data_IF_772710355991
#
_entry.id   IF_772710355991
#
_cell.length_a   1.000
_cell.length_b   1.000
_cell.length_c   1.000
_cell.angle_alpha   90.00
_cell.angle_beta   90.00
_cell.angle_gamma   90.00
#
_symmetry.space_group_name_H-M   'P 1'
#
loop_
_entity.id
_entity.type
_entity.pdbx_description
1 polymer ?
#
# COMPACT_ATOMS: atom_id res chain seq x y z
N UNK A 1 17.35 -3.43 4.76
CA UNK A 1 16.47 -2.60 5.60
C UNK A 1 15.01 -3.59 5.58
N UNK A 2 14.82 -3.18 7.01
CA UNK A 2 13.27 -3.27 7.46
C UNK A 2 12.17 -2.68 7.17
N UNK A 3 10.71 -3.24 6.83
CA UNK A 3 10.09 -2.25 6.61
C UNK A 3 9.58 -1.08 7.14
N UNK A 4 9.86 -0.87 8.64
CA UNK A 4 9.94 0.34 9.38
C UNK A 4 11.21 1.49 9.57
N UNK A 5 12.51 0.52 8.78
CA UNK A 5 13.15 1.54 8.76
C UNK A 5 13.06 2.31 6.92
N UNK A 6 12.66 1.31 6.03
CA UNK A 6 11.80 2.31 4.74
C UNK A 6 10.91 3.71 5.29
N UNK A 7 9.72 3.43 6.13
CA UNK A 7 9.19 4.25 6.83
C UNK A 7 9.77 5.17 7.17
N UNK A 8 10.70 5.08 8.32
CA UNK A 8 11.37 6.11 9.11
C UNK A 8 12.27 7.00 7.66
N UNK A 9 12.67 5.86 6.90
CA UNK A 9 13.80 7.26 6.00
C UNK A 9 12.51 7.95 5.14
N UNK A 10 11.71 7.49 4.69
CA UNK A 10 10.87 8.17 3.92
C UNK A 10 10.45 9.37 4.71
N UNK A 11 9.78 9.22 5.67
CA UNK A 11 9.38 10.32 7.03
C UNK A 11 10.46 11.39 7.16
N UNK A 12 11.68 10.88 7.42
CA UNK A 12 12.76 12.12 7.51
C UNK A 12 13.28 12.99 6.20
N UNK A 13 12.79 12.20 4.64
CA UNK A 13 13.06 12.46 3.63
C UNK A 13 12.29 13.70 2.84
N UNK A 14 10.71 13.49 3.90
CA UNK A 14 9.74 14.36 3.75
C UNK A 14 9.35 15.25 4.79
N UNK A 15 9.76 14.94 5.36
CA UNK A 15 9.03 15.97 6.37
C UNK A 15 10.54 15.57 7.60
N UNK A 16 10.60 17.38 8.37
CA UNK A 16 11.80 17.79 9.05
C UNK A 16 11.67 16.60 10.00
N UNK A 17 11.05 16.20 10.92
CA UNK A 17 10.72 14.74 11.99
C UNK A 17 9.37 14.08 12.11
N UNK A 18 10.07 12.98 12.42
CA UNK A 18 9.32 11.79 13.23
C UNK A 18 7.82 12.35 13.75
N UNK A 19 8.28 13.41 14.31
CA UNK A 19 7.04 14.20 15.93
C UNK A 19 6.31 14.85 14.45
N UNK A 20 6.74 15.81 13.53
CA UNK A 20 5.97 16.34 12.67
C UNK A 20 4.89 15.65 12.07
N UNK A 21 5.37 14.60 11.41
CA UNK A 21 4.38 13.57 10.98
C UNK A 21 3.46 13.12 11.55
N UNK A 22 4.07 12.53 12.88
CA UNK A 22 2.68 11.65 14.39
C UNK A 22 2.22 12.53 14.15
N UNK A 23 2.24 14.28 14.67
CA UNK A 23 1.08 15.16 14.68
C UNK A 23 0.17 15.60 13.37
N UNK A 24 0.60 15.28 12.03
CA UNK A 24 0.00 15.20 10.47
C UNK A 24 -1.00 13.80 10.65
N UNK A 25 -0.59 12.86 10.89
CA UNK A 25 -1.12 11.56 10.86
C UNK A 25 -2.35 11.62 12.08
N UNK A 26 -2.16 12.53 12.47
CA UNK A 26 -2.94 12.16 14.31
C UNK A 26 -2.85 10.46 14.96
N UNK A 27 -0.95 10.51 15.13
CA UNK A 27 -0.83 9.30 15.46
C UNK A 27 0.02 10.16 16.68
N UNK A 28 -0.31 9.39 18.16
CA UNK A 28 0.52 9.30 18.91
C UNK A 28 2.04 9.05 18.53
N UNK A 29 3.41 10.10 19.24
CA UNK A 29 4.18 10.34 18.82
C UNK A 29 5.06 8.59 19.35
N UNK A 30 4.77 8.49 20.57
CA UNK A 30 5.15 7.64 21.05
C UNK A 30 5.02 5.95 20.45
N UNK A 31 3.88 6.07 20.33
CA UNK A 31 3.56 4.54 19.23
C UNK A 31 4.04 4.78 18.00
N UNK A 32 3.76 5.94 17.40
CA UNK A 32 5.32 5.86 15.92
C UNK A 32 6.67 5.41 16.40
N UNK A 33 7.31 6.03 17.36
CA UNK A 33 8.76 5.80 17.20
C UNK A 33 8.65 4.36 18.20
N UNK A 34 7.50 3.67 18.56
CA UNK A 34 7.76 2.40 19.16
C UNK A 34 7.65 1.05 18.14
N UNK A 35 6.58 1.83 17.12
CA UNK A 35 6.92 0.75 15.76
C UNK A 35 7.77 1.20 14.84
N UNK A 36 8.48 2.12 14.67
CA UNK A 36 9.75 2.43 13.58
C UNK A 36 10.66 1.73 14.44
N UNK A 37 10.91 1.31 15.96
CA UNK A 37 11.94 1.04 16.53
C UNK A 37 11.88 -1.05 16.60
N UNK A 38 10.44 -0.93 17.02
CA UNK A 38 10.41 -2.29 17.36
C UNK A 38 9.70 -2.83 16.27
N UNK A 39 9.16 -2.32 15.08
CA UNK A 39 8.69 -3.12 13.66
C UNK A 39 7.41 -2.91 13.70
N UNK A 40 6.31 -2.72 12.39
CA UNK A 40 5.20 -2.13 11.97
C UNK A 40 3.85 -3.36 12.43
N UNK A 41 4.65 -4.47 12.49
CA UNK A 41 3.51 -5.75 12.19
C UNK A 41 2.56 -5.57 13.83
N UNK A 42 2.94 -4.61 15.18
CA UNK A 42 1.77 -4.67 15.87
C UNK A 42 0.63 -3.55 15.62
N UNK A 43 1.44 -2.97 14.43
CA UNK A 43 0.06 -1.58 14.04
C UNK A 43 -0.77 -1.65 13.35
N UNK A 44 -2.30 -1.37 13.63
CA UNK A 44 -3.10 -1.46 13.38
C UNK A 44 -3.06 -1.20 11.46
N UNK A 45 -3.52 -2.14 10.63
CA UNK A 45 -3.45 -2.18 9.50
C UNK A 45 -4.44 -0.91 8.86
N UNK A 46 -5.10 -0.49 8.89
CA UNK A 46 -5.51 0.63 8.36
C UNK A 46 -4.35 2.01 8.59
N UNK A 47 -3.68 1.95 10.28
CA UNK A 47 -2.80 3.08 10.20
C UNK A 47 -1.88 3.13 9.46
N UNK A 48 -0.93 2.04 8.58
CA UNK A 48 -0.13 1.46 8.39
C UNK A 48 -0.47 1.94 6.99
N UNK A 49 -1.56 1.67 6.19
CA UNK A 49 -2.17 2.22 4.83
C UNK A 49 -2.10 3.35 4.32
N UNK A 50 -2.48 4.10 5.35
CA UNK A 50 -2.62 5.77 5.64
C UNK A 50 -1.50 6.57 5.69
N UNK A 51 -0.36 5.94 6.56
CA UNK A 51 0.97 6.40 6.66
C UNK A 51 1.29 6.19 5.16
N UNK A 52 1.58 5.06 4.17
CA UNK A 52 2.41 4.85 3.07
C UNK A 52 1.40 5.18 2.21
N UNK A 53 0.15 6.04 2.26
CA UNK A 53 -0.58 6.91 1.70
C UNK A 53 0.07 7.61 1.12
N UNK A 54 -0.03 8.81 2.55
CA UNK A 54 0.52 10.71 2.63
C UNK A 54 2.39 10.15 2.01
N UNK A 55 2.81 9.10 2.43
CA UNK A 55 4.14 9.49 1.73
C UNK A 55 5.03 8.72 0.60
N UNK A 56 3.60 8.44 0.16
CA UNK A 56 3.46 7.56 -1.74
C UNK A 56 4.14 6.47 -1.56
N UNK A 57 4.16 5.59 -0.64
CA UNK A 57 4.44 4.30 -0.57
C UNK A 57 3.73 3.08 -0.75
N UNK A 58 3.53 2.04 -1.28
CA UNK A 58 2.89 0.84 -1.65
C UNK A 58 3.42 0.07 -0.63
N UNK A 59 1.68 0.22 0.18
CA UNK A 59 1.75 -0.88 1.84
C UNK A 59 1.44 -2.34 1.80
N UNK A 60 2.45 -2.90 0.75
CA UNK A 60 2.76 -4.36 0.47
C UNK A 60 4.04 -4.37 0.79
N UNK A 61 4.78 -3.73 -0.39
CA UNK A 61 6.15 -3.91 -0.29
C UNK A 61 7.19 -2.72 -0.19
N UNK A 62 6.32 -2.04 0.26
CA UNK A 62 7.21 -0.53 1.01
C UNK A 62 7.54 0.30 -0.31
N UNK A 63 7.45 -0.20 -1.45
CA UNK A 63 8.22 0.93 -2.75
C UNK A 63 7.68 2.16 -3.02
N UNK A 64 8.31 2.82 -3.40
CA UNK A 64 8.32 4.35 -3.63
C UNK A 64 7.13 4.32 -4.93
N UNK A 65 6.33 5.05 -4.74
CA UNK A 65 5.18 5.03 -6.02
C UNK A 65 5.39 6.25 -6.51
N UNK A 66 5.89 6.20 -7.95
CA UNK A 66 6.34 7.49 -8.62
C UNK A 66 4.76 8.07 -8.82
N UNK A 67 5.09 9.75 -8.96
CA UNK A 67 4.46 10.60 -8.39
C UNK A 67 3.69 10.88 -9.67
N UNK A 68 2.20 10.26 -9.16
CA UNK A 68 1.05 10.39 -9.92
C UNK A 68 0.49 9.66 -10.39
N UNK A 69 0.86 8.17 -9.72
CA UNK A 69 0.20 7.09 -9.80
C UNK A 69 -0.85 7.20 -8.49
N UNK A 70 -2.16 7.22 -9.56
CA UNK A 70 -3.42 6.93 -8.72
C UNK A 70 -3.44 5.70 -7.31
N UNK A 71 -3.31 6.30 -6.17
CA UNK A 71 -3.06 4.44 -5.05
C UNK A 71 -4.36 4.01 -4.86
N UNK A 72 -5.65 4.38 -5.68
CA UNK A 72 -6.69 3.59 -4.98
C UNK A 72 -6.55 2.32 -6.70
N UNK A 73 -5.99 2.77 -7.74
CA UNK A 73 -5.65 1.61 -9.12
C UNK A 73 -4.86 0.85 -8.52
N UNK A 74 -3.72 1.05 -7.73
CA UNK A 74 -2.65 0.29 -7.23
C UNK A 74 -3.15 -1.21 -6.09
N UNK A 75 -4.12 -0.19 -4.71
CA UNK A 75 -4.66 -0.50 -4.39
C UNK A 75 -5.65 -1.91 -4.97
N UNK A 76 -6.29 -1.69 -5.83
CA UNK A 76 -7.24 -2.61 -6.20
C UNK A 76 -6.55 -3.68 -7.06
N UNK A 77 -5.39 -3.30 -8.12
CA UNK A 77 -4.79 -4.23 -8.78
C UNK A 77 -4.11 -5.23 -7.80
N UNK A 78 -3.46 -4.52 -6.43
CA UNK A 78 -2.90 -5.42 -5.58
C UNK A 78 -3.75 -6.62 -4.80
N UNK A 79 -5.45 -5.83 -4.90
CA UNK A 79 -6.14 -7.19 -4.31
C UNK A 79 -6.31 -8.22 -5.10
N UNK A 80 -6.80 -7.53 -6.73
CA UNK A 80 -7.24 -8.21 -7.78
C UNK A 80 -6.27 -9.60 -7.58
N UNK A 81 -4.95 -9.32 -7.43
CA UNK A 81 -3.78 -9.71 -7.89
C UNK A 81 -3.22 -10.78 -6.43
N UNK A 82 -3.56 -10.05 -5.29
CA UNK A 82 -3.68 -11.16 -4.08
C UNK A 82 -4.57 -12.22 -4.12
N UNK A 83 -5.71 -11.81 -4.67
CA UNK A 83 -7.19 -12.88 -4.79
C UNK A 83 -6.36 -13.71 -5.89
N UNK A 84 -6.19 -13.25 -7.25
CA UNK A 84 -5.63 -14.51 -8.15
C UNK A 84 -4.46 -15.64 -7.98
N UNK A 85 -3.58 -15.11 -7.20
CA UNK A 85 -2.58 -15.79 -6.58
C UNK A 85 -3.23 -17.22 -5.67
N UNK A 86 -4.12 -17.27 -5.12
CA UNK A 86 -4.92 -18.11 -4.08
C UNK A 86 -5.44 -18.94 -4.84
N UNK A 87 -6.04 -18.81 -6.41
CA UNK A 87 -6.59 -19.72 -7.40
C UNK A 87 -5.82 -20.81 -7.77
N UNK A 88 -5.90 -22.06 -8.23
CA UNK A 88 -5.66 -23.21 -8.74
C UNK A 88 -4.95 -22.92 -10.09
N UNK A 89 -4.61 -23.62 -11.11
CA UNK A 89 -4.21 -23.24 -12.73
C UNK A 89 -5.75 -22.95 -13.53
N UNK A 90 -6.69 -23.63 -13.11
CA UNK A 90 -7.75 -23.86 -13.92
C UNK A 90 -8.92 -22.56 -13.44
N UNK A 91 -8.62 -22.53 -12.23
CA UNK A 91 -9.28 -20.79 -11.48
C UNK A 91 -8.92 -19.35 -11.85
N UNK A 92 -7.26 -19.62 -11.94
CA UNK A 92 -6.80 -18.55 -13.04
C UNK A 92 -6.93 -18.05 -14.06
N UNK A 93 -6.97 -19.65 -14.92
CA UNK A 93 -7.58 -19.15 -16.63
C UNK A 93 -8.93 -18.88 -16.81
N UNK A 94 -9.86 -19.13 -15.85
CA UNK A 94 -11.60 -18.77 -15.78
C UNK A 94 -11.57 -17.10 -15.73
N UNK A 95 -10.60 -16.60 -15.18
CA UNK A 95 -10.23 -15.51 -14.65
C UNK A 95 -9.75 -14.38 -15.67
N UNK A 96 -9.16 -15.16 -16.23
CA UNK A 96 -8.32 -14.26 -17.08
C UNK A 96 -9.26 -14.22 -18.58
N UNK A 97 -9.93 -15.12 -18.92
CA UNK A 97 -10.98 -15.48 -19.82
C UNK A 97 -11.59 -14.23 -19.58
N UNK A 98 -12.88 -14.75 -18.69
CA UNK A 98 -13.33 -13.17 -18.17
C UNK A 98 -13.01 -11.96 -18.21
N UNK A 99 -11.92 -11.52 -17.57
CA UNK A 99 -11.38 -10.46 -18.01
C UNK A 99 -11.35 -10.27 -19.30
N UNK A 100 -10.97 -10.83 -20.02
CA UNK A 100 -10.34 -10.65 -21.68
C UNK A 100 -11.70 -10.28 -22.18
N UNK A 101 -12.95 -11.14 -21.63
CA UNK A 101 -14.60 -10.66 -22.34
C UNK A 101 -15.29 -9.70 -22.02
N UNK A 102 -14.92 -9.14 -20.72
CA UNK A 102 -15.39 -7.44 -20.25
C UNK A 102 -14.31 -7.03 -20.84
N UNK A 103 -13.31 -6.99 -21.03
CA UNK A 103 -12.75 -5.33 -21.86
C UNK A 103 -12.58 -5.49 -23.37
N UNK A 104 -13.75 -6.46 -24.28
CA UNK A 104 -14.11 -5.80 -25.65
C UNK A 104 -15.56 -5.82 -25.29
N UNK A 105 -16.45 -5.73 -24.00
CA UNK A 105 -17.25 -4.90 -24.18
C UNK A 105 -17.22 -3.72 -24.07
N UNK A 106 -17.88 -2.70 -25.10
CA UNK A 106 -17.69 -1.22 -25.08
C UNK A 106 -18.45 -0.47 -23.83
N UNK A 107 -19.43 -1.13 -23.28
CA UNK A 107 -20.08 -0.60 -21.96
C UNK A 107 -19.62 -0.50 -20.89
N UNK A 108 -18.28 -1.73 -20.70
CA UNK A 108 -17.18 -1.98 -19.59
C UNK A 108 -15.94 -0.94 -19.95
N UNK A 109 -15.75 -0.31 -21.03
CA UNK A 109 -14.27 0.43 -21.45
C UNK A 109 -14.52 1.40 -20.85
N UNK A 110 -13.26 2.26 -20.57
CA UNK A 110 -12.87 3.52 -19.30
C UNK A 110 -12.68 4.83 -20.19
#
# INVERSE_FOLDING_TARGET
>A
MTKAQILKKEILSQYKSVRQFAIEMSIPYSTLVTALDRGIEGMAYGTVIRMCDRLNLNPVDFSPLERGQDLGNSIVENRVMKQYIKLNKPGRKKILDIMTDFSELEKYQA
#
